data_IF_724873264142
#
_entry.id   IF_724873264142
#
_cell.length_a   1.000
_cell.length_b   1.000
_cell.length_c   1.000
_cell.angle_alpha   90.00
_cell.angle_beta   90.00
_cell.angle_gamma   90.00
#
_symmetry.space_group_name_H-M   'P 1'
#
loop_
_entity.id
_entity.type
_entity.pdbx_description
1 polymer ?
#
# COMPACT_ATOMS: atom_id res chain seq x y z
N UNK A 1 39.97 18.70 4.47
CA UNK A 1 38.62 19.12 3.82
C UNK A 1 38.04 17.78 3.23
N UNK A 2 36.94 17.38 4.39
CA UNK A 2 36.22 16.40 3.41
C UNK A 2 35.32 16.11 2.21
N UNK A 3 35.75 15.38 1.17
CA UNK A 3 35.01 15.49 -0.41
C UNK A 3 33.14 15.80 -0.24
N UNK A 4 32.86 16.61 -1.32
CA UNK A 4 31.16 16.67 -0.66
C UNK A 4 30.56 15.61 -0.82
N UNK A 5 29.37 15.15 -0.78
CA UNK A 5 28.73 14.49 -0.81
C UNK A 5 28.29 14.22 -2.46
N UNK A 6 28.78 13.11 -3.07
CA UNK A 6 28.51 12.66 -4.40
C UNK A 6 27.03 12.46 -4.80
N UNK A 7 26.07 13.59 -5.99
CA UNK A 7 25.16 13.66 -5.64
C UNK A 7 24.62 12.35 -6.36
N UNK A 8 24.19 11.40 -5.71
CA UNK A 8 23.90 9.97 -6.39
C UNK A 8 22.43 9.91 -6.73
N UNK A 9 21.74 11.05 -6.55
CA UNK A 9 20.32 10.97 -6.99
C UNK A 9 20.45 11.80 -8.57
N UNK A 10 19.65 10.84 -9.31
CA UNK A 10 18.98 11.57 -10.61
C UNK A 10 17.90 12.70 -10.64
N UNK A 11 18.29 14.22 -11.10
CA UNK A 11 17.68 15.11 -10.97
C UNK A 11 15.92 14.53 -11.88
N UNK A 12 15.20 14.46 -11.21
CA UNK A 12 13.52 14.92 -11.32
C UNK A 12 13.56 15.90 -11.79
N UNK A 13 12.96 16.06 -13.31
CA UNK A 13 12.24 17.49 -14.22
C UNK A 13 10.89 17.08 -14.04
N UNK A 14 10.18 18.15 -13.58
CA UNK A 14 8.64 18.24 -13.85
C UNK A 14 8.52 18.60 -14.86
N UNK A 15 8.21 18.14 -16.03
CA UNK A 15 7.42 18.80 -17.62
C UNK A 15 6.55 19.71 -17.29
N UNK A 16 5.13 18.83 -16.57
CA UNK A 16 4.35 20.21 -16.68
C UNK A 16 3.15 19.21 -15.56
N UNK A 17 1.85 20.42 -15.05
CA UNK A 17 1.19 19.46 -14.23
C UNK A 17 -0.02 20.17 -14.71
N UNK A 18 -1.05 19.13 -15.35
CA UNK A 18 -2.40 19.08 -15.88
C UNK A 18 -3.55 18.97 -14.33
N UNK A 19 -4.67 19.46 -14.64
CA UNK A 19 -5.94 19.06 -13.54
C UNK A 19 -6.98 18.47 -14.19
N UNK A 20 -7.19 16.98 -13.48
CA UNK A 20 -7.84 16.10 -14.15
C UNK A 20 -8.99 15.93 -13.82
N UNK A 21 -10.12 16.86 -14.18
CA UNK A 21 -11.69 16.61 -13.50
C UNK A 21 -12.33 15.50 -14.18
N UNK A 22 -13.04 14.76 -13.03
CA UNK A 22 -14.14 13.91 -13.55
C UNK A 22 -14.95 14.45 -14.93
N UNK A 23 -15.08 12.66 -16.06
CA UNK A 23 -15.72 13.26 -17.09
C UNK A 23 -17.19 13.30 -16.88
N UNK A 24 -17.46 14.73 -17.79
CA UNK A 24 -19.24 14.80 -17.94
C UNK A 24 -19.63 14.11 -18.82
N UNK A 25 -20.81 13.75 -18.46
CA UNK A 25 -21.86 13.24 -19.92
C UNK A 25 -22.57 14.31 -19.94
N UNK A 26 -23.14 14.85 -20.90
CA UNK A 26 -23.78 15.79 -21.50
C UNK A 26 -25.55 16.30 -19.97
N UNK A 27 -25.35 15.23 -20.13
CA UNK A 27 -26.99 15.09 -18.98
C UNK A 27 -26.94 15.11 -17.37
N UNK A 28 -25.42 14.67 -17.13
CA UNK A 28 -24.84 15.05 -15.95
C UNK A 28 -24.39 15.86 -15.01
N UNK A 29 -24.53 17.02 -15.62
CA UNK A 29 -23.94 18.14 -14.77
C UNK A 29 -25.04 18.20 -13.70
N UNK A 30 -25.77 17.97 -13.61
CA UNK A 30 -27.11 18.35 -12.51
C UNK A 30 -27.07 17.18 -11.25
N UNK A 31 -26.10 15.83 -11.50
CA UNK A 31 -26.53 14.53 -11.01
C UNK A 31 -25.54 14.46 -9.37
N UNK A 32 -24.12 15.11 -9.63
CA UNK A 32 -23.36 14.96 -9.16
C UNK A 32 -23.15 15.77 -7.61
N UNK A 33 -23.82 14.88 -6.37
CA UNK A 33 -24.58 15.11 -5.17
C UNK A 33 -23.13 15.36 -4.43
N UNK A 34 -23.15 16.48 -3.52
CA UNK A 34 -21.83 16.83 -2.57
C UNK A 34 -22.26 15.65 -1.67
N UNK A 35 -21.11 15.08 -1.37
CA UNK A 35 -21.05 14.02 -0.31
C UNK A 35 -20.22 14.30 0.60
N UNK A 36 -20.67 14.52 1.83
CA UNK A 36 -20.09 14.89 3.23
C UNK A 36 -19.45 13.61 3.87
N UNK A 37 -18.39 13.12 4.31
CA UNK A 37 -18.70 12.06 5.52
C UNK A 37 -17.92 12.08 6.29
N UNK A 38 -17.89 12.14 7.40
CA UNK A 38 -17.48 12.24 8.95
C UNK A 38 -15.85 11.76 8.74
N UNK A 39 -14.89 12.79 9.21
CA UNK A 39 -13.35 11.78 8.99
C UNK A 39 -12.46 12.46 9.68
N UNK A 40 -11.48 11.65 10.50
CA UNK A 40 -10.26 11.93 11.49
C UNK A 40 -9.34 11.94 10.36
N UNK A 41 -8.25 13.07 10.61
CA UNK A 41 -7.09 13.38 10.05
C UNK A 41 -6.45 12.27 10.09
N UNK A 42 -5.81 11.77 9.06
CA UNK A 42 -4.68 11.01 8.90
C UNK A 42 -3.47 11.36 7.86
N UNK A 43 -2.35 9.95 7.99
CA UNK A 43 -0.99 10.50 6.81
C UNK A 43 -1.53 10.29 5.47
N UNK A 44 -1.40 10.21 4.66
CA UNK A 44 -1.76 10.18 3.29
C UNK A 44 -1.10 8.59 2.94
N UNK A 45 -1.10 7.86 2.32
CA UNK A 45 -0.47 6.66 1.75
C UNK A 45 0.40 6.90 0.34
N UNK A 46 1.34 6.75 0.14
CA UNK A 46 2.22 7.12 -1.20
C UNK A 46 2.51 5.96 -1.62
N UNK A 47 1.93 5.65 -2.96
CA UNK A 47 2.40 4.03 -3.63
C UNK A 47 2.85 4.91 -4.80
N UNK A 48 4.01 3.72 -5.40
CA UNK A 48 4.44 3.96 -6.94
C UNK A 48 4.27 2.47 -7.59
N UNK A 49 4.37 2.37 -8.26
CA UNK A 49 3.95 1.78 -9.70
C UNK A 49 4.96 1.42 -10.65
N UNK A 50 6.08 0.52 -11.18
CA UNK A 50 6.81 0.72 -12.22
C UNK A 50 6.77 -0.07 -13.12
N UNK A 51 6.56 0.67 -14.15
CA UNK A 51 5.98 -0.30 -15.39
C UNK A 51 7.73 -0.02 -16.48
N UNK A 52 7.65 -1.24 -16.60
CA UNK A 52 8.42 -1.53 -18.34
C UNK A 52 7.34 -1.30 -19.69
N UNK A 53 7.64 0.12 -20.04
CA UNK A 53 7.07 -0.32 -21.48
C UNK A 53 8.12 -0.46 -22.65
N UNK A 54 7.04 -0.51 -23.76
CA UNK A 54 7.48 -1.81 -25.10
C UNK A 54 8.86 -0.40 -25.39
N UNK A 55 9.61 -1.12 -26.28
CA UNK A 55 10.41 -0.44 -27.12
C UNK A 55 9.24 0.28 -27.55
N UNK A 56 9.96 1.40 -28.24
CA UNK A 56 9.75 2.26 -29.45
C UNK A 56 8.27 2.57 -28.68
N UNK A 57 7.81 2.34 -27.54
CA UNK A 57 6.19 3.20 -27.16
C UNK A 57 6.66 4.41 -27.33
N UNK A 58 5.11 5.11 -27.78
CA UNK A 58 4.66 6.48 -28.12
C UNK A 58 5.19 7.05 -26.47
N UNK A 59 5.22 7.39 -25.80
CA UNK A 59 5.33 7.79 -24.25
C UNK A 59 4.38 8.95 -24.01
N UNK A 60 4.35 10.39 -25.23
CA UNK A 60 3.30 11.04 -24.83
C UNK A 60 1.89 10.65 -25.28
N UNK A 61 1.67 9.25 -25.94
CA UNK A 61 0.01 8.92 -25.88
C UNK A 61 0.07 8.03 -24.94
N UNK A 62 1.28 7.60 -23.72
CA UNK A 62 0.96 6.74 -22.84
C UNK A 62 0.01 7.64 -21.95
N UNK A 63 1.30 8.80 -22.02
CA UNK A 63 0.90 9.62 -20.58
C UNK A 63 -0.40 10.58 -20.83
N UNK A 64 -1.09 11.10 -22.41
CA UNK A 64 -2.53 11.24 -22.49
C UNK A 64 -2.98 10.10 -22.19
N UNK A 65 -2.75 8.98 -22.40
CA UNK A 65 -4.24 7.66 -22.05
C UNK A 65 -4.22 8.13 -20.68
N UNK A 66 -3.32 7.97 -20.11
CA UNK A 66 -3.43 8.04 -18.40
C UNK A 66 -3.97 9.06 -17.97
N UNK A 67 -4.34 10.32 -18.37
CA UNK A 67 -4.65 11.51 -17.90
C UNK A 67 -6.45 11.44 -18.80
N UNK A 68 -6.53 10.40 -19.40
CA UNK A 68 -7.91 10.44 -20.49
C UNK A 68 -8.62 9.62 -19.60
N UNK A 69 -7.85 8.28 -19.25
CA UNK A 69 -8.22 6.89 -18.67
C UNK A 69 -8.93 7.54 -17.16
N UNK A 70 -8.15 8.75 -16.43
CA UNK A 70 -8.02 9.01 -15.02
C UNK A 70 -9.28 9.68 -14.88
N UNK A 71 -9.76 11.02 -15.64
CA UNK A 71 -10.78 11.71 -16.24
C UNK A 71 -12.03 10.47 -16.31
N UNK A 72 -12.30 9.54 -16.60
CA UNK A 72 -13.49 8.86 -16.94
C UNK A 72 -13.39 7.80 -15.42
N UNK A 73 -12.39 7.26 -14.82
CA UNK A 73 -12.08 6.55 -13.65
C UNK A 73 -12.79 7.27 -12.72
N UNK A 74 -12.68 8.68 -12.47
CA UNK A 74 -12.98 9.73 -11.52
C UNK A 74 -14.70 9.86 -11.35
N UNK A 75 -15.45 9.82 -12.91
CA UNK A 75 -16.46 10.00 -13.10
C UNK A 75 -17.47 9.25 -11.85
N UNK A 76 -16.62 7.38 -11.69
CA UNK A 76 -17.68 6.94 -10.40
C UNK A 76 -16.69 6.82 -9.31
N UNK A 77 -15.49 7.64 -9.38
CA UNK A 77 -14.67 7.86 -8.03
C UNK A 77 -14.41 9.42 -7.75
N UNK A 78 -15.58 10.72 -8.18
CA UNK A 78 -15.87 11.63 -8.06
C UNK A 78 -15.07 12.67 -6.85
N UNK A 79 -15.43 12.24 -5.25
CA UNK A 79 -14.93 12.42 -4.32
C UNK A 79 -13.71 12.81 -4.40
N UNK A 80 -12.91 11.60 -5.12
CA UNK A 80 -11.25 11.95 -5.15
C UNK A 80 -10.64 13.01 -5.88
N UNK A 81 -11.60 13.71 -6.14
CA UNK A 81 -11.06 14.83 -7.24
C UNK A 81 -11.51 15.59 -5.90
N UNK A 82 -12.37 15.96 -4.79
CA UNK A 82 -11.88 16.58 -3.78
C UNK A 82 -11.04 16.97 -3.05
N UNK A 83 -11.81 17.36 -1.71
CA UNK A 83 -11.31 17.78 -0.56
C UNK A 83 -11.53 17.13 0.87
N UNK A 84 -10.67 17.11 1.44
CA UNK A 84 -11.15 17.17 3.00
C UNK A 84 -10.87 18.22 3.42
N UNK A 85 -11.62 18.63 4.11
CA UNK A 85 -12.40 20.19 5.01
C UNK A 85 -12.85 20.05 6.47
N UNK A 86 -12.75 21.07 6.81
CA UNK A 86 -13.61 20.84 8.17
C UNK A 86 -14.94 21.47 7.28
N UNK A 87 -15.87 21.15 8.50
CA UNK A 87 -17.13 21.07 8.08
C UNK A 87 -18.06 22.02 8.73
N UNK A 88 -18.76 23.01 7.21
CA UNK A 88 -18.49 24.15 8.01
C UNK A 88 -20.01 24.54 9.64
N UNK A 89 -19.42 25.28 10.08
CA UNK A 89 -19.97 25.42 11.24
C UNK A 89 -19.51 24.42 12.76
N UNK A 90 -18.23 23.39 12.27
CA UNK A 90 -18.03 22.24 13.30
C UNK A 90 -16.71 22.78 13.66
N UNK A 91 -16.17 22.29 14.84
CA UNK A 91 -14.68 22.23 15.30
C UNK A 91 -13.73 20.73 15.14
N UNK A 92 -14.75 20.04 15.14
CA UNK A 92 -14.09 18.66 14.98
C UNK A 92 -13.92 17.82 14.01
N UNK A 93 -15.34 18.14 12.93
CA UNK A 93 -15.53 17.37 12.17
C UNK A 93 -15.52 17.57 10.56
N UNK A 94 -14.45 16.49 10.26
CA UNK A 94 -14.21 16.99 8.77
C UNK A 94 -14.78 16.41 7.58
N UNK A 95 -15.13 16.95 6.61
CA UNK A 95 -15.81 16.13 5.56
C UNK A 95 -14.93 15.58 4.41
N UNK A 96 -15.29 15.51 3.80
CA UNK A 96 -14.49 14.73 1.83
C UNK A 96 -15.72 15.69 1.69
N UNK A 97 -15.14 16.46 0.53
CA UNK A 97 -16.00 17.57 -0.40
C UNK A 97 -16.04 17.59 -1.71
N UNK A 98 -16.84 17.86 -2.51
CA UNK A 98 -16.54 17.58 -3.63
C UNK A 98 -17.53 19.08 -4.52
N UNK A 99 -16.54 19.69 -5.09
CA UNK A 99 -18.04 20.71 -5.88
C UNK A 99 -17.44 20.71 -7.24
N UNK A 100 -18.11 20.54 -8.70
CA UNK A 100 -17.97 20.54 -10.10
C UNK A 100 -16.84 22.07 -10.53
N UNK A 101 -15.85 20.76 -11.11
CA UNK A 101 -14.67 21.82 -11.10
C UNK A 101 -13.30 21.44 -10.49
N UNK A 102 -14.04 20.38 -9.44
CA UNK A 102 -12.53 19.90 -8.68
C UNK A 102 -11.98 18.98 -9.37
N UNK A 103 -10.90 18.76 -9.38
CA UNK A 103 -9.68 18.46 -10.09
C UNK A 103 -8.28 17.79 -9.24
N UNK A 104 -7.97 16.51 -9.94
CA UNK A 104 -6.88 16.03 -9.83
C UNK A 104 -5.49 16.87 -9.93
N UNK A 105 -4.31 16.87 -9.43
CA UNK A 105 -3.28 16.98 -10.18
C UNK A 105 -2.47 15.84 -10.47
N UNK A 106 -2.20 15.86 -11.80
CA UNK A 106 -1.49 15.04 -12.87
C UNK A 106 -0.77 15.16 -13.37
N UNK A 107 0.79 15.50 -12.78
CA UNK A 107 2.26 15.58 -12.80
C UNK A 107 3.06 14.74 -13.68
N UNK A 108 3.45 15.62 -14.84
CA UNK A 108 4.26 14.60 -15.83
C UNK A 108 5.63 14.92 -15.20
N UNK A 109 6.59 14.13 -15.05
CA UNK A 109 8.09 14.33 -15.13
C UNK A 109 8.97 13.46 -15.99
N UNK A 110 10.29 14.03 -16.07
CA UNK A 110 11.46 13.30 -16.15
C UNK A 110 12.49 13.24 -14.97
N UNK A 111 13.05 11.53 -15.21
CA UNK A 111 13.91 11.53 -14.36
C UNK A 111 15.50 10.58 -15.18
N UNK A 112 16.10 11.31 -14.66
CA UNK A 112 17.63 10.95 -15.39
C UNK A 112 18.60 9.58 -14.78
N UNK A 113 18.70 9.43 -13.30
CA UNK A 113 19.56 9.03 -12.71
C UNK A 113 19.15 7.62 -11.95
N UNK A 114 18.35 6.82 -12.65
CA UNK A 114 18.52 5.35 -12.44
C UNK A 114 17.52 4.80 -13.12
N UNK A 115 18.25 3.78 -13.76
CA UNK A 115 17.43 2.14 -14.09
C UNK A 115 16.10 1.73 -14.02
N UNK A 116 15.93 0.96 -14.72
CA UNK A 116 14.33 0.38 -14.21
C UNK A 116 14.92 -0.97 -13.19
N UNK A 117 16.51 -2.14 -13.02
CA UNK A 117 16.33 -2.72 -12.35
C UNK A 117 16.77 -2.07 -11.20
N UNK A 118 17.58 -1.25 -10.49
CA UNK A 118 18.30 -0.52 -9.90
C UNK A 118 16.51 -0.03 -9.12
N UNK A 119 15.69 0.60 -9.54
CA UNK A 119 14.61 0.94 -8.71
C UNK A 119 13.34 -0.44 -8.52
N UNK A 120 13.46 -1.27 -9.51
CA UNK A 120 12.32 -2.45 -9.06
C UNK A 120 13.55 -3.68 -8.56
N UNK A 121 14.56 -3.91 -8.29
CA UNK A 121 15.17 -5.18 -7.09
C UNK A 121 14.81 -4.81 -5.79
N UNK A 122 14.74 -6.09 -5.20
CA UNK A 122 14.34 -6.58 -4.12
C UNK A 122 15.49 -6.46 -2.76
N UNK A 123 16.37 -5.59 -3.59
CA UNK A 123 17.91 -5.63 -2.58
C UNK A 123 17.60 -4.04 -1.85
N UNK A 124 18.03 -3.90 -0.48
CA UNK A 124 18.14 -2.93 -0.12
C UNK A 124 18.58 -1.71 -1.01
N UNK A 125 17.29 -0.27 -1.07
CA UNK A 125 17.92 0.69 -1.50
C UNK A 125 17.75 1.71 -0.99
N UNK A 126 18.45 3.34 -1.11
CA UNK A 126 17.71 4.43 -0.95
C UNK A 126 16.71 4.80 -0.50
N UNK A 127 15.99 4.97 0.56
CA UNK A 127 14.43 5.33 0.02
C UNK A 127 14.49 6.88 -1.09
N UNK A 128 15.22 7.83 -0.42
CA UNK A 128 15.80 9.18 -1.89
C UNK A 128 15.48 8.54 -3.21
N UNK A 129 15.85 7.38 -3.78
CA UNK A 129 15.74 6.92 -5.32
C UNK A 129 14.39 7.15 -5.44
N UNK A 130 13.46 6.44 -4.71
CA UNK A 130 11.91 6.33 -5.01
C UNK A 130 11.04 7.95 -4.78
N UNK A 131 11.55 8.29 -3.35
CA UNK A 131 10.59 9.19 -2.75
C UNK A 131 10.35 10.83 -3.89
N UNK A 132 11.36 11.05 -4.55
CA UNK A 132 10.33 11.93 -5.77
C UNK A 132 9.97 11.38 -6.74
N UNK A 133 9.77 10.26 -6.86
CA UNK A 133 8.83 9.63 -7.86
C UNK A 133 6.90 9.31 -7.53
N UNK A 134 6.91 9.95 -6.05
CA UNK A 134 5.50 10.08 -5.85
C UNK A 134 5.05 11.50 -5.56
N UNK A 135 3.72 11.47 -5.76
CA UNK A 135 4.02 13.37 -5.78
C UNK A 135 2.91 13.89 -4.43
N UNK A 136 3.52 15.00 -3.67
CA UNK A 136 3.05 15.64 -2.24
C UNK A 136 1.07 16.07 -2.81
N UNK A 137 0.38 15.68 -1.91
CA UNK A 137 -0.75 16.08 -2.04
C UNK A 137 -0.75 17.42 -1.97
N UNK A 138 -1.26 18.32 -3.11
CA UNK A 138 -1.27 19.75 -2.75
C UNK A 138 -1.69 20.40 -1.57
N UNK A 139 -2.22 21.83 -1.10
CA UNK A 139 -2.15 22.19 -0.15
C UNK A 139 -3.66 22.44 -0.12
N UNK A 140 -4.27 22.80 1.02
CA UNK A 140 -6.24 22.92 1.04
C UNK A 140 -6.71 21.76 0.83
N UNK A 141 -6.08 20.33 1.46
CA UNK A 141 -6.92 18.98 1.64
C UNK A 141 -7.16 18.65 0.11
N UNK A 142 -6.65 18.56 -0.47
CA UNK A 142 -6.53 18.04 -2.16
C UNK A 142 -6.56 15.91 -1.29
N UNK A 143 -7.40 15.50 -1.73
CA UNK A 143 -7.82 14.06 -1.82
C UNK A 143 -6.72 13.05 -2.37
N UNK A 144 -6.32 13.23 -4.01
CA UNK A 144 -6.06 12.34 -4.64
C UNK A 144 -4.41 13.46 -5.43
N UNK A 145 -3.42 12.86 -5.47
CA UNK A 145 -2.48 13.19 -6.21
C UNK A 145 -1.84 12.16 -7.15
N UNK A 146 -1.43 12.60 -8.76
CA UNK A 146 -0.76 11.55 -9.75
C UNK A 146 0.71 12.29 -9.95
N UNK A 147 1.52 11.11 -10.04
CA UNK A 147 2.84 11.53 -10.94
C UNK A 147 2.97 10.47 -12.07
N UNK A 148 3.24 10.79 -13.19
CA UNK A 148 4.00 10.37 -14.20
C UNK A 148 5.65 10.39 -14.37
N UNK A 149 5.86 9.79 -14.24
CA UNK A 149 7.93 9.88 -14.17
C UNK A 149 8.19 8.92 -15.41
N UNK A 150 8.55 9.47 -16.17
CA UNK A 150 9.52 8.86 -17.34
C UNK A 150 10.94 9.09 -16.89
N UNK A 151 11.28 7.56 -16.60
CA UNK A 151 12.98 7.54 -16.74
C UNK A 151 13.78 7.14 -17.80
N UNK A 152 14.57 8.41 -18.24
CA UNK A 152 15.10 8.32 -18.96
C UNK A 152 16.41 6.96 -19.71
N UNK A 153 16.69 6.27 -18.08
CA UNK A 153 17.74 5.42 -18.34
C UNK A 153 19.04 6.32 -18.80
N UNK A 154 20.24 5.64 -18.67
CA UNK A 154 21.62 5.65 -19.16
C UNK A 154 21.70 5.25 -20.54
N UNK A 155 20.99 4.28 -21.39
CA UNK A 155 21.11 3.52 -22.78
C UNK A 155 19.92 4.04 -23.36
N UNK A 156 20.39 4.95 -24.59
CA UNK A 156 19.01 5.15 -25.30
C UNK A 156 18.50 4.19 -26.00
N UNK A 157 19.05 3.22 -26.29
CA UNK A 157 18.05 2.02 -26.48
C UNK A 157 17.53 0.87 -25.56
N UNK A 158 18.00 1.24 -24.16
CA UNK A 158 16.81 0.62 -23.35
C UNK A 158 15.32 0.47 -23.11
N UNK A 159 14.39 -0.44 -23.29
CA UNK A 159 13.25 0.10 -22.83
C UNK A 159 12.85 1.26 -21.79
N UNK A 160 11.98 2.11 -21.74
CA UNK A 160 11.58 3.18 -21.35
C UNK A 160 10.74 2.38 -19.99
N UNK A 161 11.28 3.01 -18.86
CA UNK A 161 10.26 3.09 -17.64
C UNK A 161 9.47 4.02 -17.17
N UNK A 162 8.18 3.96 -16.98
CA UNK A 162 7.14 4.50 -16.86
C UNK A 162 7.24 4.58 -15.18
N UNK A 163 7.51 5.62 -14.05
CA UNK A 163 6.96 5.39 -12.44
C UNK A 163 5.68 5.98 -12.15
N UNK A 164 4.84 5.25 -11.85
CA UNK A 164 3.42 6.18 -11.80
C UNK A 164 3.10 6.59 -10.27
N UNK A 165 3.63 7.37 -9.53
CA UNK A 165 3.12 8.07 -8.10
C UNK A 165 1.72 7.98 -7.79
N UNK A 166 1.24 7.84 -6.95
CA UNK A 166 -0.82 7.52 -6.83
C UNK A 166 -0.34 8.20 -4.87
N UNK A 167 -0.70 9.02 -4.70
CA UNK A 167 -0.58 9.73 -3.02
C UNK A 167 -2.01 9.60 -3.10
N UNK A 168 -2.94 9.08 -1.86
CA UNK A 168 -4.17 9.02 -1.18
C UNK A 168 -4.29 9.35 0.22
N UNK A 169 -5.10 10.85 0.48
CA UNK A 169 -5.07 10.52 1.92
C UNK A 169 -6.10 9.96 2.63
N UNK A 170 -5.44 9.14 3.54
CA UNK A 170 -6.37 7.39 3.96
C UNK A 170 -7.50 7.72 4.64
N UNK A 171 -7.66 9.33 4.98
CA UNK A 171 -8.94 9.42 5.80
C UNK A 171 -10.54 9.34 4.39
N UNK A 172 -10.02 9.54 3.32
CA UNK A 172 -11.23 9.45 2.37
C UNK A 172 -11.60 8.11 2.12
N UNK A 173 -10.51 7.05 2.10
CA UNK A 173 -10.77 5.91 1.96
C UNK A 173 -9.39 4.99 2.34
N UNK A 174 -10.03 3.47 2.39
CA UNK A 174 -9.01 2.36 3.27
C UNK A 174 -8.39 1.94 1.59
N UNK A 175 -7.33 0.72 2.12
CA UNK A 175 -6.77 0.45 0.86
C UNK A 175 -7.74 -0.27 0.09
N UNK A 176 -8.56 -1.50 0.57
CA UNK A 176 -9.99 -2.11 -0.55
C UNK A 176 -10.37 -1.30 -1.52
N UNK A 177 -10.73 0.22 -1.30
CA UNK A 177 -11.43 1.33 -1.87
C UNK A 177 -10.39 1.83 -2.80
N UNK A 178 -9.40 2.26 -2.35
CA UNK A 178 -8.41 2.86 -3.07
C UNK A 178 -7.57 1.58 -4.13
N UNK A 179 -7.54 0.74 -3.84
CA UNK A 179 -7.16 -0.35 -5.13
C UNK A 179 -7.84 -0.44 -5.88
N UNK A 180 -9.76 -0.35 -5.23
CA UNK A 180 -10.90 -0.82 -6.09
C UNK A 180 -10.95 0.37 -7.06
N UNK A 181 -10.52 1.93 -6.54
CA UNK A 181 -10.11 2.86 -7.73
C UNK A 181 -9.46 2.66 -9.08
N UNK A 182 -7.83 2.18 -8.35
CA UNK A 182 -6.94 2.03 -9.17
C UNK A 182 -7.29 0.72 -9.93
N UNK A 183 -7.74 -0.15 -10.15
CA UNK A 183 -8.54 -1.01 -10.85
C UNK A 183 -9.31 -0.72 -11.54
N UNK A 184 -10.22 -0.07 -11.26
CA UNK A 184 -11.28 0.80 -12.14
C UNK A 184 -10.73 1.89 -13.34
N UNK A 185 -9.43 2.21 -12.74
CA UNK A 185 -8.96 3.30 -13.59
C UNK A 185 -8.13 2.51 -14.55
N UNK A 186 -7.51 1.15 -14.38
CA UNK A 186 -6.71 0.97 -15.57
C UNK A 186 -7.74 0.08 -16.48
N UNK A 187 -8.90 -0.71 -16.31
CA UNK A 187 -9.83 -1.08 -16.95
C UNK A 187 -10.71 0.06 -17.57
N UNK A 188 -10.46 0.85 -17.41
CA UNK A 188 -10.91 2.48 -18.06
C UNK A 188 -9.93 2.54 -18.92
N UNK A 189 -8.53 2.57 -18.75
CA UNK A 189 -7.41 2.71 -19.97
C UNK A 189 -7.47 1.71 -20.67
N UNK A 190 -7.72 0.42 -20.50
CA UNK A 190 -7.57 -0.98 -21.64
C UNK A 190 -9.13 -0.60 -22.40
N UNK A 191 -9.86 -0.50 -22.03
CA UNK A 191 -11.57 -0.63 -22.91
C UNK A 191 -11.12 0.86 -23.80
N UNK A 192 -10.93 2.07 -23.51
CA UNK A 192 -10.27 3.15 -24.01
C UNK A 192 -9.41 2.51 -25.46
N UNK A 193 -8.72 1.39 -25.26
CA UNK A 193 -7.58 1.04 -26.22
C UNK A 193 -8.07 0.04 -27.14
N UNK A 194 -9.34 -0.60 -27.14
CA UNK A 194 -9.88 -1.74 -27.71
C UNK A 194 -9.14 -3.03 -27.39
N UNK A 195 -8.62 -3.06 -26.27
CA UNK A 195 -7.74 -4.28 -25.35
C UNK A 195 -9.36 -4.76 -24.85
N UNK A 196 -10.19 -5.80 -25.53
CA UNK A 196 -11.57 -6.56 -25.20
C UNK A 196 -10.49 -7.28 -23.47
N UNK A 197 -11.28 -7.28 -22.41
CA UNK A 197 -11.05 -8.05 -20.97
C UNK A 197 -10.43 -9.30 -21.28
N UNK A 198 -10.21 -10.05 -22.63
CA UNK A 198 -9.90 -11.41 -22.50
C UNK A 198 -8.41 -11.79 -21.64
N UNK A 199 -7.80 -10.95 -21.26
CA UNK A 199 -6.88 -10.96 -20.08
C UNK A 199 -7.00 -10.78 -18.70
N UNK A 200 -8.58 -10.90 -18.63
CA UNK A 200 -8.99 -10.21 -16.86
C UNK A 200 -10.03 -11.39 -16.41
N UNK A 201 -10.19 -11.56 -17.14
CA UNK A 201 -11.55 -12.82 -17.15
C UNK A 201 -11.53 -13.90 -17.00
N UNK A 202 -10.19 -14.71 -17.20
CA UNK A 202 -9.84 -16.05 -16.60
C UNK A 202 -9.20 -16.22 -15.54
N UNK A 203 -9.63 -16.11 -14.53
CA UNK A 203 -9.74 -16.20 -12.82
C UNK A 203 -10.25 -15.96 -11.77
N UNK A 204 -12.07 -16.50 -12.43
CA UNK A 204 -13.28 -16.68 -11.52
C UNK A 204 -12.70 -18.01 -10.23
N UNK A 205 -13.01 -17.82 -9.73
CA UNK A 205 -12.89 -18.57 -8.32
C UNK A 205 -13.96 -20.01 -8.41
N UNK A 206 -13.84 -20.77 -8.72
CA UNK A 206 -14.47 -21.55 -9.27
C UNK A 206 -13.47 -22.95 -9.89
N UNK A 207 -12.46 -23.05 -8.62
CA UNK A 207 -12.28 -25.13 -8.81
C UNK A 207 -12.02 -25.15 -7.55
N UNK A 208 -12.89 -25.38 -6.27
CA UNK A 208 -12.59 -26.51 -5.72
C UNK A 208 -12.83 -27.74 -6.12
N UNK A 209 -11.69 -28.40 -5.49
CA UNK A 209 -11.54 -29.93 -5.43
C UNK A 209 -11.69 -31.11 -6.56
N UNK A 210 -10.83 -31.48 -7.10
CA UNK A 210 -10.99 -33.13 -7.34
C UNK A 210 -9.20 -33.68 -6.93
N UNK A 211 -8.58 -34.45 -6.25
CA UNK A 211 -7.54 -35.12 -5.39
C UNK A 211 -7.16 -35.89 -6.38
N UNK A 212 -5.81 -36.38 -6.68
CA UNK A 212 -5.15 -36.72 -6.69
C UNK A 212 -3.66 -37.23 -5.74
N UNK A 213 -4.14 -38.34 -5.23
CA UNK A 213 -2.76 -38.66 -4.43
C UNK A 213 -1.01 -39.12 -4.46
N UNK A 214 -0.35 -38.46 -3.75
CA UNK A 214 0.86 -39.45 -3.45
C UNK A 214 1.70 -38.47 -2.08
N UNK A 215 1.78 -39.71 -1.40
CA UNK A 215 2.54 -39.30 -0.26
C UNK A 215 3.84 -38.81 -0.43
N UNK A 216 4.15 -37.62 0.28
CA UNK A 216 5.72 -37.84 0.93
C UNK A 216 5.17 -36.98 2.19
N UNK A 217 5.61 -37.96 3.19
CA UNK A 217 5.21 -36.74 4.68
C UNK A 217 5.82 -35.25 4.87
N UNK A 218 4.87 -34.46 5.50
CA UNK A 218 5.50 -33.16 6.17
C UNK A 218 4.68 -31.69 5.13
N UNK A 219 3.75 -32.18 5.17
CA UNK A 219 2.79 -30.58 4.55
C UNK A 219 1.25 -30.28 5.19
N UNK A 220 1.83 -28.56 6.19
CA UNK A 220 0.54 -28.13 6.08
C UNK A 220 1.12 -26.39 6.26
N UNK A 221 1.36 -26.07 5.01
CA UNK A 221 1.18 -24.52 5.13
C UNK A 221 -0.20 -23.95 4.28
N UNK A 222 -0.56 -22.40 4.86
CA UNK A 222 -1.58 -21.74 4.35
C UNK A 222 -2.89 -21.61 5.53
N UNK A 223 -3.44 -20.43 6.66
CA UNK A 223 -2.76 -19.41 6.58
C UNK A 223 -1.88 -18.34 6.42
N UNK A 224 -1.75 -18.28 4.84
CA UNK A 224 -1.52 -17.72 3.84
C UNK A 224 -0.04 -16.38 4.30
N UNK A 225 1.25 -16.74 4.41
CA UNK A 225 1.62 -17.78 5.27
C UNK A 225 2.38 -17.56 6.45
N UNK A 226 1.91 -18.12 7.83
CA UNK A 226 1.20 -17.96 8.87
C UNK A 226 1.73 -16.42 8.89
N UNK A 227 0.50 -15.71 8.55
CA UNK A 227 0.48 -14.16 8.37
C UNK A 227 2.05 -13.29 8.22
N UNK A 228 2.48 -13.88 7.01
CA UNK A 228 3.44 -13.24 6.45
C UNK A 228 5.15 -13.50 7.76
N UNK A 229 4.69 -14.69 8.25
CA UNK A 229 5.82 -15.16 9.48
C UNK A 229 5.52 -14.43 10.55
N UNK A 230 4.79 -14.29 11.31
CA UNK A 230 4.69 -13.37 12.66
C UNK A 230 4.66 -11.92 12.53
N UNK A 231 4.28 -11.33 10.91
CA UNK A 231 4.46 -9.87 10.37
C UNK A 231 6.27 -10.26 10.64
N UNK A 232 6.83 -10.97 10.31
CA UNK A 232 7.75 -11.39 9.68
C UNK A 232 9.34 -11.00 11.31
N UNK A 233 8.41 -11.90 12.02
CA UNK A 233 8.44 -12.31 13.58
C UNK A 233 8.15 -10.47 14.19
N UNK A 234 7.79 -10.02 14.20
CA UNK A 234 7.33 -8.33 14.87
C UNK A 234 8.60 -7.78 14.73
N UNK A 235 8.28 -7.59 13.03
CA UNK A 235 9.66 -6.33 12.74
C UNK A 235 10.83 -6.87 13.02
N UNK A 236 11.05 -8.05 13.12
CA UNK A 236 12.13 -8.30 14.14
C UNK A 236 12.73 -7.75 14.89
N UNK A 237 11.72 -7.74 15.67
CA UNK A 237 11.57 -7.14 17.57
C UNK A 237 11.50 -6.27 17.71
N UNK A 238 11.37 -5.18 16.96
CA UNK A 238 11.41 -3.37 16.78
C UNK A 238 12.52 -2.85 17.45
N UNK A 239 13.67 -3.16 17.40
CA UNK A 239 15.59 -2.87 17.06
C UNK A 239 15.84 -3.16 18.69
N UNK A 240 16.78 -3.80 18.82
CA UNK A 240 17.14 -3.90 20.48
C UNK A 240 18.42 -2.70 21.13
N UNK A 241 17.98 -2.01 21.80
CA UNK A 241 18.22 -0.81 22.26
C UNK A 241 18.87 0.50 21.52
N UNK A 242 18.40 1.73 21.92
CA UNK A 242 19.42 2.97 21.59
C UNK A 242 18.44 4.06 21.37
N UNK A 243 17.99 5.00 22.98
CA UNK A 243 19.28 5.53 23.95
C UNK A 243 18.63 5.86 25.33
N UNK A 244 19.02 5.09 26.00
CA UNK A 244 18.59 6.27 27.19
C UNK A 244 18.24 5.91 28.45
N UNK A 245 17.07 5.39 28.26
CA UNK A 245 16.20 4.65 29.63
C UNK A 245 16.01 3.17 30.07
N UNK A 246 16.29 3.28 31.44
CA UNK A 246 16.32 2.40 32.29
C UNK A 246 14.71 1.58 32.03
N UNK A 247 15.60 0.41 31.16
CA UNK A 247 14.39 -0.90 30.94
C UNK A 247 14.16 -1.73 32.15
N UNK A 248 12.80 -1.99 32.35
CA UNK A 248 12.54 -2.81 33.45
C UNK A 248 12.51 -3.94 32.89
N UNK A 249 12.83 -4.16 31.45
CA UNK A 249 12.30 -5.70 31.09
C UNK A 249 10.78 -6.63 30.87
N UNK A 250 10.38 -5.64 31.45
CA UNK A 250 8.87 -5.94 31.48
C UNK A 250 7.46 -6.15 30.36
N UNK A 251 8.12 -4.77 29.30
CA UNK A 251 7.05 -4.36 28.22
C UNK A 251 6.52 -5.17 27.42
N UNK A 252 5.51 -5.13 26.68
CA UNK A 252 5.24 -5.92 25.63
C UNK A 252 5.60 -5.18 23.94
N UNK A 253 5.20 -5.87 23.10
CA UNK A 253 5.67 -5.48 21.89
C UNK A 253 4.16 -5.17 20.70
N UNK A 254 3.96 -4.31 20.29
CA UNK A 254 2.35 -4.06 19.81
C UNK A 254 2.65 -4.36 18.51
N UNK A 255 1.46 -4.79 17.63
CA UNK A 255 0.96 -4.55 15.85
C UNK A 255 0.25 -4.33 16.21
N UNK A 256 -0.34 -3.26 15.25
CA UNK A 256 -1.43 -3.20 14.06
C UNK A 256 -1.71 -3.46 12.87
N UNK A 257 -2.62 -4.52 12.56
CA UNK A 257 -3.15 -4.39 11.38
C UNK A 257 -4.70 -4.34 11.14
N UNK A 258 -5.33 -4.25 9.90
CA UNK A 258 -6.00 -3.80 9.94
C UNK A 258 -7.30 -5.09 9.30
N UNK A 259 -8.38 -4.85 9.49
CA UNK A 259 -9.07 -6.02 8.58
C UNK A 259 -10.46 -5.17 8.25
N UNK A 260 -10.51 -6.00 6.89
CA UNK A 260 -11.86 -5.79 6.13
C UNK A 260 -13.59 -6.03 6.89
N UNK A 261 -14.12 -5.09 7.32
CA UNK A 261 -15.32 -5.22 8.15
C UNK A 261 -16.25 -5.04 6.86
N UNK A 262 -16.39 -4.97 5.73
CA UNK A 262 -17.45 -4.77 4.85
C UNK A 262 -18.14 -6.10 5.21
N UNK A 263 -17.99 -6.96 4.96
CA UNK A 263 -18.65 -8.36 5.05
C UNK A 263 -19.33 -8.99 6.02
N UNK A 264 -18.85 -8.19 7.31
CA UNK A 264 -18.83 -8.52 8.94
C UNK A 264 -19.70 -7.54 9.65
N UNK A 265 -19.96 -5.93 8.94
CA UNK A 265 -21.06 -5.32 10.11
C UNK A 265 -22.53 -5.98 9.25
N UNK A 266 -23.56 -5.92 10.13
CA UNK A 266 -24.47 -5.86 10.54
C UNK A 266 -25.44 -5.09 9.17
N UNK A 267 -25.92 -5.98 7.97
CA UNK A 267 -26.44 -5.22 7.07
C UNK A 267 -25.73 -4.97 5.77
N UNK A 268 -24.29 -5.58 6.18
CA UNK A 268 -23.61 -6.04 5.03
C UNK A 268 -22.92 -4.90 3.81
N UNK A 269 -22.35 -4.06 4.56
CA UNK A 269 -21.57 -3.00 3.70
C UNK A 269 -21.22 -3.79 2.43
N UNK A 270 -22.07 -3.10 1.05
CA UNK A 270 -21.58 -3.69 0.02
C UNK A 270 -19.69 -3.44 -0.88
N UNK A 271 -19.68 -4.65 -1.30
CA UNK A 271 -18.26 -4.71 -1.35
C UNK A 271 -17.44 -3.94 -2.65
N UNK A 272 -18.20 -2.71 -3.35
CA UNK A 272 -18.14 -1.96 -3.86
C UNK A 272 -18.02 -0.45 -2.86
N UNK A 273 -18.19 -0.47 -1.85
CA UNK A 273 -18.77 0.89 -0.83
C UNK A 273 -17.03 1.63 -0.83
N UNK A 274 -17.24 2.73 -1.34
CA UNK A 274 -16.31 3.31 -1.25
C UNK A 274 -16.15 4.36 -0.32
N UNK A 275 -15.00 4.13 1.10
CA UNK A 275 -14.81 4.70 2.24
C UNK A 275 -13.84 3.96 3.21
N UNK A 276 -14.11 3.95 4.22
CA UNK A 276 -13.21 3.69 5.30
C UNK A 276 -14.50 2.75 5.63
N UNK A 277 -14.23 0.98 5.72
CA UNK A 277 -14.69 -0.59 6.22
C UNK A 277 -13.82 -1.02 7.35
N UNK A 278 -13.36 -0.71 8.05
CA UNK A 278 -12.01 -1.41 8.18
C UNK A 278 -11.64 -1.44 9.99
N UNK A 279 -11.55 -2.60 10.47
CA UNK A 279 -11.26 -3.08 12.15
C UNK A 279 -9.69 -2.90 12.69
N UNK A 280 -9.55 -2.53 13.98
CA UNK A 280 -8.15 -2.75 14.58
C UNK A 280 -7.58 -4.05 15.12
N UNK A 281 -6.54 -4.59 14.30
CA UNK A 281 -6.24 -6.03 15.07
C UNK A 281 -5.20 -5.99 15.77
N UNK A 282 -4.94 -5.92 17.33
CA UNK A 282 -3.93 -5.80 17.70
C UNK A 282 -3.45 -6.82 18.80
N UNK A 283 -2.31 -6.92 17.53
CA UNK A 283 -1.57 -8.40 18.38
C UNK A 283 0.03 -7.71 19.24
N UNK A 284 -0.06 -8.88 20.23
CA UNK A 284 1.02 -8.54 21.29
C UNK A 284 1.50 -9.91 21.91
N UNK A 285 2.75 -8.99 22.04
CA UNK A 285 3.66 -10.81 22.38
C UNK A 285 4.58 -9.82 24.01
N UNK A 286 5.34 -10.70 25.11
CA UNK A 286 6.03 -10.15 25.59
C UNK A 286 7.27 -9.62 24.94
N UNK A 287 8.24 -9.07 25.01
CA UNK A 287 9.47 -8.60 24.37
C UNK A 287 10.29 -9.31 24.84
N UNK A 288 10.55 -10.10 26.22
CA UNK A 288 11.19 -10.93 26.48
C UNK A 288 11.55 -12.38 25.72
N UNK A 289 9.88 -12.71 25.36
CA UNK A 289 9.22 -13.75 24.52
C UNK A 289 9.70 -13.54 22.71
N UNK A 290 10.26 -12.41 22.94
CA UNK A 290 10.87 -11.99 21.04
C UNK A 290 12.56 -12.78 21.20
N UNK A 291 12.69 -12.92 22.32
CA UNK A 291 14.03 -13.00 22.29
C UNK A 291 14.97 -14.85 22.64
N UNK A 292 13.57 -15.62 22.48
CA UNK A 292 13.65 -17.08 23.00
C UNK A 292 15.05 -17.99 23.00
N UNK A 293 14.77 -18.84 22.81
CA UNK A 293 16.73 -20.01 22.45
C UNK A 293 16.48 -20.18 21.55
N UNK A 294 15.22 -20.40 20.65
CA UNK A 294 15.47 -20.25 18.77
C UNK A 294 14.09 -19.25 18.46
N UNK A 295 15.39 -18.90 17.15
CA UNK A 295 14.27 -17.88 16.28
C UNK A 295 12.97 -18.46 15.88
N UNK A 296 12.56 -19.79 15.69
CA UNK A 296 11.40 -20.53 15.32
C UNK A 296 10.23 -20.24 16.35
N UNK A 297 11.10 -20.38 18.08
CA UNK A 297 10.06 -20.53 19.02
C UNK A 297 9.52 -19.04 18.86
N UNK A 298 10.17 -18.09 18.72
CA UNK A 298 9.46 -16.56 18.65
C UNK A 298 8.86 -16.63 17.57
N UNK A 299 8.85 -16.89 16.17
CA UNK A 299 8.06 -17.25 15.15
C UNK A 299 6.59 -17.47 15.31
N UNK A 300 6.57 -18.89 15.98
CA UNK A 300 5.22 -19.69 16.57
C UNK A 300 4.99 -18.91 17.18
N UNK A 301 5.30 -17.79 18.54
CA UNK A 301 4.71 -17.35 19.38
C UNK A 301 3.93 -15.65 18.31
N UNK A 302 4.65 -15.01 17.32
CA UNK A 302 3.98 -13.75 16.91
C UNK A 302 3.25 -14.85 16.08
N UNK A 303 3.27 -15.90 15.41
CA UNK A 303 2.02 -16.19 14.12
C UNK A 303 0.97 -16.42 15.39
N UNK A 304 0.65 -16.90 16.54
CA UNK A 304 -0.12 -17.21 17.42
C UNK A 304 -0.45 -16.07 18.00
N UNK A 305 0.04 -14.98 18.32
CA UNK A 305 -0.94 -13.41 18.45
C UNK A 305 -0.95 -13.09 17.47
N UNK A 306 -0.87 -12.97 16.37
CA UNK A 306 -1.72 -12.30 15.10
C UNK A 306 -2.47 -13.48 14.93
N UNK A 307 -2.88 -14.64 14.72
CA UNK A 307 -3.98 -15.66 14.19
C UNK A 307 -4.83 -15.28 15.45
N UNK A 308 -4.68 -15.24 17.22
CA UNK A 308 -5.49 -14.69 18.02
C UNK A 308 -6.16 -13.01 18.11
N UNK A 309 -5.28 -12.18 17.69
CA UNK A 309 -6.20 -10.82 17.05
C UNK A 309 -7.04 -11.10 16.33
N UNK A 310 -6.52 -11.60 14.97
CA UNK A 310 -7.50 -11.70 13.82
C UNK A 310 -8.85 -12.35 14.15
N UNK A 311 -8.56 -13.59 15.39
CA UNK A 311 -9.79 -14.21 15.13
C UNK A 311 -10.86 -13.50 16.21
N UNK A 312 -9.75 -13.11 17.50
CA UNK A 312 -10.89 -11.71 18.29
C UNK A 312 -11.64 -10.50 17.25
N UNK A 313 -10.90 -9.94 16.51
CA UNK A 313 -11.40 -8.85 15.31
C UNK A 313 -12.34 -9.17 14.06
N UNK A 314 -12.73 -10.73 14.12
CA UNK A 314 -13.24 -11.04 13.12
C UNK A 314 -14.54 -11.62 13.66
N UNK A 315 -14.05 -12.73 14.81
CA UNK A 315 -15.67 -13.42 15.56
C UNK A 315 -16.38 -12.59 16.40
N UNK A 316 -15.21 -11.65 17.24
CA UNK A 316 -15.93 -10.68 18.23
C UNK A 316 -16.49 -10.77 19.32
N UNK A 317 -15.97 -11.12 20.50
CA UNK A 317 -17.05 -10.96 21.52
C UNK A 317 -17.48 -9.41 21.63
N UNK A 318 -18.73 -9.38 22.38
CA UNK A 318 -19.51 -8.65 22.76
C UNK A 318 -18.57 -7.58 23.28
N UNK A 319 -18.30 -6.00 23.19
CA UNK A 319 -17.58 -4.95 23.46
C UNK A 319 -16.46 -4.96 22.79
N UNK A 320 -15.85 -5.57 21.55
CA UNK A 320 -14.91 -4.94 20.51
C UNK A 320 -14.53 -3.57 20.40
N UNK A 321 -15.68 -2.95 19.82
CA UNK A 321 -15.40 -2.00 19.63
C UNK A 321 -14.97 -0.84 21.17
N UNK A 322 -15.88 -1.22 22.17
CA UNK A 322 -16.35 -0.41 23.47
C UNK A 322 -14.49 -0.65 23.62
N UNK A 323 -13.91 -1.61 23.61
CA UNK A 323 -12.31 -1.68 24.12
C UNK A 323 -11.08 -1.34 23.28
N UNK A 324 -11.18 -0.87 22.41
CA UNK A 324 -10.87 -0.32 21.10
C UNK A 324 -9.76 0.85 21.71
N UNK A 325 -10.68 1.75 22.52
CA UNK A 325 -9.94 3.19 23.16
C UNK A 325 -8.30 2.86 23.91
N UNK A 326 -9.20 1.68 24.69
CA UNK A 326 -8.23 1.33 25.91
C UNK A 326 -6.81 0.43 25.37
N UNK A 327 -7.20 -0.34 24.25
CA UNK A 327 -5.97 -0.94 23.65
C UNK A 327 -4.76 0.04 23.28
N UNK A 328 -5.53 1.15 22.70
CA UNK A 328 -4.76 2.20 21.88
C UNK A 328 -4.13 2.34 22.57
N UNK A 329 -4.55 3.40 24.22
CA UNK A 329 -3.96 3.72 25.27
C UNK A 329 -2.37 2.89 25.70
N UNK A 330 -3.18 1.56 26.10
CA UNK A 330 -2.06 0.34 26.42
C UNK A 330 -0.93 -0.14 25.45
N UNK A 331 -1.35 0.01 24.36
CA UNK A 331 -0.10 0.23 23.02
C UNK A 331 0.59 0.91 23.10
N UNK A 332 0.22 2.28 22.95
CA UNK A 332 1.31 3.59 23.21
C UNK A 332 1.80 3.76 24.54
N UNK A 333 1.68 3.00 25.72
CA UNK A 333 2.26 3.29 27.25
C UNK A 333 3.33 2.10 26.98
N UNK A 334 3.46 1.13 26.09
CA UNK A 334 4.50 -0.04 25.80
C UNK A 334 5.30 0.73 24.37
N UNK A 335 5.02 1.91 23.85
CA UNK A 335 5.89 1.73 22.80
C UNK A 335 5.04 2.04 21.73
N UNK A 336 5.22 3.00 20.39
CA UNK A 336 4.14 3.24 19.12
C UNK A 336 3.59 1.87 18.66
N UNK A 337 3.11 1.62 18.20
CA UNK A 337 2.64 0.06 18.08
C UNK A 337 3.26 -0.08 16.23
N UNK A 338 3.92 -1.13 16.06
CA UNK A 338 4.16 -1.53 14.80
C UNK A 338 2.56 -1.43 13.96
N UNK A 339 3.11 -0.68 12.51
CA UNK A 339 1.56 -0.93 11.74
C UNK A 339 2.14 -1.96 10.06
N UNK A 340 0.95 -2.25 9.68
CA UNK A 340 1.06 -2.87 8.56
C UNK A 340 0.12 -1.80 7.90
N UNK A 341 0.87 -1.65 6.14
CA UNK A 341 -0.06 -1.41 5.17
C UNK A 341 -0.34 -2.02 3.99
N UNK A 342 -1.45 -2.51 3.18
CA UNK A 342 -1.61 -3.07 2.38
C UNK A 342 -1.94 -4.57 2.43
N UNK A 343 -2.78 -5.19 1.49
CA UNK A 343 -3.07 -6.58 1.88
C UNK A 343 -2.65 -7.55 -0.07
N UNK A 344 -2.35 -8.48 0.42
CA UNK A 344 -2.18 -9.47 -0.62
C UNK A 344 -3.17 -9.92 -1.65
N UNK A 345 -4.48 -9.00 -1.03
CA UNK A 345 -5.76 -9.71 -1.81
C UNK A 345 -6.30 -8.26 -2.56
N UNK A 346 -5.40 -7.21 -2.75
CA UNK A 346 -5.29 -5.75 -3.29
C UNK A 346 -4.95 -6.26 -5.06
N UNK A 347 -4.41 -7.04 -5.10
CA UNK A 347 -3.43 -7.61 -6.49
C UNK A 347 -3.43 -6.80 -6.92
N UNK A 348 -2.29 -5.74 -6.27
CA UNK A 348 -1.44 -4.49 -7.12
C UNK A 348 -1.11 -4.73 -7.95
N UNK A 349 -0.45 -5.63 -8.28
CA UNK A 349 0.14 -6.11 -9.07
C UNK A 349 -0.60 -7.04 -10.85
N UNK A 350 -1.95 -6.69 -10.52
CA UNK A 350 -3.02 -6.57 -11.41
C UNK A 350 -3.53 -5.38 -11.98
N UNK A 351 -2.93 -4.24 -11.85
CA UNK A 351 -2.93 -3.13 -12.33
C UNK A 351 -2.23 -2.86 -13.65
N UNK A 352 -3.47 -3.31 -14.28
CA UNK A 352 -2.77 -2.98 -16.11
C UNK A 352 -3.12 -1.89 -16.79
N UNK A 353 -2.63 -1.13 -17.24
CA UNK A 353 -3.05 0.20 -18.03
C UNK A 353 -3.37 -0.39 -19.36
N UNK A 354 -2.95 -1.06 -19.74
CA UNK A 354 -3.20 -1.92 -21.20
C UNK A 354 -1.29 -1.79 -21.92
N UNK A 355 -0.47 -1.41 -21.32
CA UNK A 355 0.50 -1.79 -21.21
C UNK A 355 1.81 -2.63 -20.66
N UNK A 356 1.37 -3.61 -20.04
CA UNK A 356 1.65 -4.53 -19.11
C UNK A 356 1.64 -4.09 -17.80
N UNK A 357 1.61 -5.73 -16.84
CA UNK A 357 1.58 -5.59 -15.45
C UNK A 357 2.72 -4.63 -14.50
N UNK A 358 2.98 -4.04 -13.55
CA UNK A 358 3.89 -3.08 -12.76
C UNK A 358 5.16 -4.63 -12.51
N UNK A 359 6.31 -3.87 -12.66
CA UNK A 359 7.36 -5.14 -12.35
C UNK A 359 7.67 -4.69 -10.98
N UNK A 360 7.28 -3.57 -10.63
CA UNK A 360 7.48 -3.32 -8.67
C UNK A 360 6.26 -2.53 -8.39
N UNK A 361 5.53 -3.20 -7.26
CA UNK A 361 4.76 -1.78 -6.38
C UNK A 361 5.22 -1.53 -4.99
N UNK A 362 5.53 -0.60 -4.73
CA UNK A 362 6.01 -0.10 -3.37
C UNK A 362 5.21 0.98 -2.92
N UNK A 363 4.65 0.95 -1.19
CA UNK A 363 4.39 1.85 -0.41
C UNK A 363 5.24 2.82 -0.08
N UNK A 364 5.81 3.52 -0.58
CA UNK A 364 7.15 4.78 -0.31
C UNK A 364 6.49 5.79 0.99
N UNK A 365 4.96 5.33 1.51
CA UNK A 365 4.76 6.45 2.92
C UNK A 365 5.39 5.21 3.68
N UNK A 366 5.41 3.98 4.00
CA UNK A 366 5.98 3.53 5.01
C UNK A 366 7.38 3.57 5.43
N UNK A 367 8.23 4.25 4.92
CA UNK A 367 9.84 4.97 4.98
C UNK A 367 9.10 6.30 6.24
N UNK A 368 8.17 6.90 5.78
CA UNK A 368 7.93 7.95 6.88
C UNK A 368 7.45 7.47 8.09
N UNK A 369 6.01 6.47 7.82
CA UNK A 369 5.36 6.15 8.97
C UNK A 369 5.74 4.91 9.81
N UNK A 370 7.26 4.91 9.95
CA UNK A 370 7.60 3.48 10.12
C UNK A 370 6.72 1.84 9.78
N UNK A 371 5.68 1.84 9.22
CA UNK A 371 5.09 1.09 8.88
C UNK A 371 5.92 -0.04 8.01
N UNK A 372 5.20 -1.63 7.65
CA UNK A 372 5.60 -2.72 6.91
C UNK A 372 4.50 -2.64 5.86
N UNK A 373 5.03 -2.81 4.37
CA UNK A 373 4.47 -2.70 3.35
C UNK A 373 3.79 -4.47 3.12
N UNK A 374 2.75 -4.75 2.77
CA UNK A 374 2.30 -5.86 1.88
C UNK A 374 1.67 -6.58 1.12
N UNK A 375 1.80 -6.82 -0.07
CA UNK A 375 1.15 -7.55 -1.00
C UNK A 375 1.59 -9.01 -1.62
N UNK A 376 0.52 -8.90 -2.53
CA UNK A 376 0.77 -10.63 -3.02
C UNK A 376 2.27 -10.66 -4.22
N UNK A 377 2.84 -11.44 -4.09
CA UNK A 377 4.21 -11.97 -4.89
C UNK A 377 3.93 -12.05 -5.92
N UNK A 378 4.94 -11.08 -7.05
CA UNK A 378 5.20 -11.36 -8.68
C UNK A 378 5.29 -12.75 -8.78
N UNK A 379 4.96 -12.83 -10.22
CA UNK A 379 4.46 -14.20 -11.25
C UNK A 379 3.59 -15.56 -10.43
N UNK A 380 2.96 -15.28 -9.75
CA UNK A 380 1.52 -16.13 -9.63
C UNK A 380 1.92 -17.19 -8.94
N UNK A 381 3.27 -17.22 -8.21
CA UNK A 381 3.43 -18.41 -7.31
C UNK A 381 2.59 -18.38 -5.74
N UNK A 382 1.74 -17.61 -5.24
CA UNK A 382 1.22 -17.78 -4.34
C UNK A 382 2.35 -17.18 -3.46
N UNK A 383 3.29 -16.34 -3.85
CA UNK A 383 4.01 -15.58 -2.91
C UNK A 383 3.45 -14.61 -2.41
N UNK A 384 3.95 -13.87 -1.10
CA UNK A 384 3.90 -12.63 -0.50
C UNK A 384 4.93 -11.60 -0.42
N UNK A 385 4.96 -10.61 -0.99
CA UNK A 385 6.04 -9.71 -1.00
C UNK A 385 6.14 -8.33 0.27
N UNK A 386 6.96 -8.50 1.07
CA UNK A 386 7.15 -7.49 2.18
C UNK A 386 8.10 -6.25 2.27
N UNK A 387 7.80 -5.06 2.04
CA UNK A 387 8.18 -3.47 1.95
C UNK A 387 8.61 -2.84 3.06
N UNK A 388 9.75 -2.83 3.53
CA UNK A 388 10.39 -2.38 4.86
C UNK A 388 11.93 -1.16 4.54
N UNK A 389 11.49 0.21 5.01
CA UNK A 389 12.79 0.71 5.16
C UNK A 389 13.00 0.86 6.82
N UNK A 390 14.27 0.94 7.04
CA UNK A 390 14.83 0.79 8.04
C UNK A 390 16.02 1.57 7.84
N UNK A 391 17.46 2.59 8.97
CA UNK A 391 18.35 3.14 8.85
C UNK A 391 19.33 1.80 8.06
N UNK A 392 20.39 2.48 7.62
CA UNK A 392 21.11 1.34 7.06
C UNK A 392 22.10 0.29 7.57
N UNK A 393 22.40 0.68 9.17
CA UNK A 393 22.68 -0.10 10.33
C UNK A 393 21.67 -1.14 10.75
N UNK A 394 20.33 -1.16 10.59
CA UNK A 394 18.71 -1.70 11.13
C UNK A 394 19.11 -2.65 9.72
N UNK A 395 18.86 -2.21 8.42
CA UNK A 395 19.02 -2.94 7.62
C UNK A 395 19.47 -4.42 7.35
N UNK A 396 20.56 -3.78 7.41
CA UNK A 396 21.96 -5.22 7.70
C UNK A 396 21.58 -6.32 8.56
N UNK A 397 21.72 -5.92 9.92
CA UNK A 397 21.08 -6.76 10.83
C UNK A 397 19.68 -7.16 10.39
N UNK A 398 18.69 -6.80 10.28
CA UNK A 398 17.41 -7.39 9.65
C UNK A 398 17.17 -8.63 8.49
N UNK A 399 18.49 -8.60 7.47
CA UNK A 399 18.27 -9.24 6.55
C UNK A 399 18.92 -10.42 7.00
N UNK A 400 20.01 -10.65 7.63
CA UNK A 400 20.84 -11.42 8.68
C UNK A 400 19.55 -12.38 9.26
N UNK A 401 18.64 -11.43 10.42
CA UNK A 401 17.21 -12.63 10.85
C UNK A 401 16.85 -13.20 10.01
N UNK A 402 15.95 -12.36 8.96
CA UNK A 402 15.27 -12.76 7.95
C UNK A 402 16.02 -14.57 7.48
N UNK A 403 17.45 -13.83 6.53
CA UNK A 403 17.67 -15.09 6.29
C UNK A 403 17.86 -16.67 7.21
N UNK A 404 18.37 -15.88 8.62
CA UNK A 404 17.75 -17.15 9.52
C UNK A 404 16.87 -17.80 9.89
N UNK A 405 15.61 -16.83 9.96
CA UNK A 405 14.15 -17.24 9.70
C UNK A 405 14.10 -18.38 8.79
N UNK A 406 13.84 -18.00 7.16
CA UNK A 406 13.91 -18.38 6.04
C UNK A 406 14.37 -20.00 6.11
N UNK A 407 15.74 -20.08 6.78
CA UNK A 407 16.42 -21.11 6.56
C UNK A 407 16.06 -22.10 7.94
N UNK A 408 15.85 -21.49 9.07
CA UNK A 408 14.92 -22.56 10.26
C UNK A 408 13.83 -22.93 10.14
N UNK A 409 13.08 -22.45 8.87
CA UNK A 409 11.42 -22.68 9.15
C UNK A 409 10.90 -23.62 7.49
N UNK A 410 12.26 -23.48 6.77
CA UNK A 410 11.98 -24.41 5.11
C UNK A 410 13.49 -25.92 5.39
#
# INVERSE_FOLDING_TARGET
MAAPPHDHGGRLRVLRTEHVTPSSTGDDADALSERALPLKPVEPVERLFLYRLAPGAAVHGVLSHLADSLSRALRAFYPLAGRIRLAPGKTDRYELFYQPGDAVAFTVAEHDGAGVDELATDDPREVATIAPLVPALPRGGAVLAVQATVLLGLRPAAPRVLALGVTVHHAACDGASSTHFLHTWAASACAAAGKSAEHQGRRSPARRNAAASSRRLGARPSSRRTASCGLCHLRATHGHNNDGGHDDGGGRAYFLFVTDHRRRMEGRVPSRYFGNCVGPCYASMPRKAAATATVTDGVFTACSAVVGAIDEAVHGETGYWERYPERIVEARRDGAPFSVAGSPRFRVYDVDFGFGTPAKVEIASVAKTGAMSVAEGRGGSGGIEVGIALPPEHMGRFRTYLADVIAGVI
#
